data_IF_824569902320
#
_entry.id   IF_824569902320
#
_cell.length_a   1.000
_cell.length_b   1.000
_cell.length_c   1.000
_cell.angle_alpha   90.00
_cell.angle_beta   90.00
_cell.angle_gamma   90.00
#
_symmetry.space_group_name_H-M   'P 1'
#
loop_
_entity.id
_entity.type
_entity.pdbx_description
1 polymer ?
#
# COMPACT_ATOMS: atom_id res chain seq x y z
N UNK A 1 -6.70 -22.55 1.06
CA UNK A 1 -6.78 -21.27 1.88
C UNK A 1 -5.56 -20.63 1.91
N UNK A 2 -4.90 -18.88 1.93
CA UNK A 2 -3.64 -18.51 2.17
C UNK A 2 -3.92 -17.82 3.21
N UNK A 3 -3.03 -18.05 4.38
CA UNK A 3 -3.71 -17.35 5.61
C UNK A 3 -2.60 -16.09 5.48
N UNK A 4 -3.04 -15.12 5.13
CA UNK A 4 -2.13 -13.60 5.24
C UNK A 4 -1.71 -13.15 6.39
N UNK A 5 -1.67 -14.01 7.70
CA UNK A 5 -1.11 -13.89 8.87
C UNK A 5 0.70 -13.39 8.21
N UNK A 6 1.05 -12.30 8.33
CA UNK A 6 1.69 -11.65 8.60
C UNK A 6 2.77 -12.23 9.24
N UNK A 7 2.91 -12.70 10.49
CA UNK A 7 4.26 -13.58 11.35
C UNK A 7 3.89 -14.96 10.94
N UNK A 8 3.19 -15.52 10.63
CA UNK A 8 3.61 -16.58 9.65
C UNK A 8 4.16 -16.61 8.20
N UNK A 9 3.70 -15.85 7.61
CA UNK A 9 4.54 -15.78 6.34
C UNK A 9 6.14 -15.37 6.20
N UNK A 10 6.04 -14.14 7.73
CA UNK A 10 7.26 -13.97 8.00
C UNK A 10 8.78 -15.24 8.59
N UNK A 11 7.56 -15.43 9.46
CA UNK A 11 8.04 -17.23 9.80
C UNK A 11 8.72 -18.01 8.75
N UNK A 12 7.29 -18.06 8.36
CA UNK A 12 7.98 -19.30 6.86
C UNK A 12 9.29 -18.27 5.50
N UNK A 13 9.37 -17.25 5.78
CA UNK A 13 10.81 -16.61 5.36
C UNK A 13 12.02 -16.67 5.77
N UNK A 14 11.95 -16.53 7.10
CA UNK A 14 12.97 -16.49 7.91
C UNK A 14 13.55 -18.18 8.12
N UNK A 15 12.59 -19.09 8.10
CA UNK A 15 12.72 -20.20 7.87
C UNK A 15 13.76 -20.84 6.82
N UNK A 16 12.86 -20.15 5.57
CA UNK A 16 13.36 -20.60 4.35
C UNK A 16 15.07 -19.68 3.91
N UNK A 17 14.84 -18.57 4.39
CA UNK A 17 16.33 -18.03 4.07
C UNK A 17 17.00 -18.57 4.79
N UNK A 18 17.33 -18.96 6.14
CA UNK A 18 17.83 -19.01 7.28
C UNK A 18 18.92 -18.06 7.80
N UNK A 19 18.16 -16.63 7.72
CA UNK A 19 18.21 -15.24 8.15
C UNK A 19 18.59 -15.58 9.41
N UNK A 20 19.57 -15.30 9.77
CA UNK A 20 19.61 -15.20 12.02
C UNK A 20 20.22 -13.95 12.42
N UNK A 21 20.96 -12.98 11.28
CA UNK A 21 21.14 -11.65 11.38
C UNK A 21 21.35 -10.73 10.24
N UNK A 22 21.34 -9.48 10.17
CA UNK A 22 21.76 -8.98 9.25
C UNK A 22 19.91 -8.18 9.18
N UNK A 23 19.86 -7.73 7.30
CA UNK A 23 18.71 -7.24 7.40
C UNK A 23 17.48 -8.48 6.96
N UNK A 24 16.55 -7.62 7.21
CA UNK A 24 15.33 -8.74 6.64
C UNK A 24 15.08 -9.03 5.43
N UNK A 25 15.63 -8.73 4.44
CA UNK A 25 15.19 -8.65 3.15
C UNK A 25 16.65 -8.32 2.02
N UNK A 26 17.26 -9.90 2.25
CA UNK A 26 18.61 -10.10 1.36
C UNK A 26 18.16 -9.58 -0.09
N UNK A 27 19.38 -9.26 -0.86
CA UNK A 27 19.14 -9.27 -2.48
C UNK A 27 18.56 -11.25 -2.73
N UNK A 28 18.20 -11.39 -3.66
CA UNK A 28 17.95 -12.29 -4.26
C UNK A 28 19.03 -12.57 -5.92
N UNK A 29 19.47 -13.27 -6.05
CA UNK A 29 20.47 -13.38 -6.80
C UNK A 29 19.49 -15.06 -7.97
N UNK A 30 20.03 -14.77 -9.45
CA UNK A 30 19.39 -15.92 -10.34
C UNK A 30 19.49 -17.56 -9.51
N UNK A 31 18.57 -18.12 -9.97
CA UNK A 31 18.81 -19.79 -9.30
C UNK A 31 18.13 -19.49 -7.28
N UNK A 32 17.66 -18.20 -7.55
CA UNK A 32 17.51 -18.24 -5.74
C UNK A 32 18.18 -18.29 -4.44
N UNK A 33 19.45 -17.64 -5.21
CA UNK A 33 20.53 -17.64 -4.79
C UNK A 33 20.37 -16.14 -3.24
N UNK A 34 20.11 -16.43 -1.98
CA UNK A 34 20.14 -15.62 -0.81
C UNK A 34 21.40 -15.34 -0.70
N UNK A 35 22.04 -13.75 -0.77
CA UNK A 35 23.08 -13.02 -0.53
C UNK A 35 23.37 -12.97 0.83
N UNK A 36 24.44 -13.61 1.88
CA UNK A 36 24.18 -12.99 3.16
C UNK A 36 25.49 -11.88 3.17
N UNK A 37 24.42 -10.47 2.72
CA UNK A 37 25.22 -9.68 2.30
C UNK A 37 25.12 -8.42 4.06
N UNK A 38 25.39 -8.05 4.35
CA UNK A 38 25.30 -6.80 5.67
C UNK A 38 24.86 -5.71 4.60
N UNK A 39 24.12 -5.29 3.48
CA UNK A 39 23.20 -4.49 3.03
C UNK A 39 22.04 -4.70 2.54
N UNK A 40 21.50 -3.29 2.87
CA UNK A 40 19.99 -3.50 1.96
C UNK A 40 19.69 -3.68 0.97
N UNK A 41 18.57 -3.93 0.38
CA UNK A 41 18.23 -3.88 -1.03
C UNK A 41 17.94 -2.40 -0.99
N UNK A 42 17.99 -2.28 -2.19
CA UNK A 42 18.03 -0.58 -2.85
C UNK A 42 16.47 -0.72 -3.61
N UNK A 43 15.96 0.72 -3.20
CA UNK A 43 14.67 1.18 -3.81
C UNK A 43 14.32 0.65 -4.98
N UNK A 44 15.49 0.78 -5.97
CA UNK A 44 14.94 -0.39 -7.02
C UNK A 44 14.70 -2.02 -7.32
N UNK A 45 15.53 -1.91 -6.91
CA UNK A 45 15.38 -3.71 -6.46
C UNK A 45 14.34 -4.30 -5.88
N UNK A 46 13.81 -3.41 -5.03
CA UNK A 46 12.57 -3.86 -4.36
C UNK A 46 11.36 -3.28 -5.64
N UNK A 47 11.32 -1.98 -5.84
CA UNK A 47 10.62 -2.49 -6.76
C UNK A 47 10.66 -2.83 -8.17
N UNK A 48 11.74 -3.52 -8.31
CA UNK A 48 11.88 -4.89 -9.61
C UNK A 48 11.09 -6.05 -8.88
N UNK A 49 11.28 -6.34 -7.77
CA UNK A 49 11.00 -7.70 -7.07
C UNK A 49 9.49 -7.66 -7.16
N UNK A 50 8.79 -6.46 -6.58
CA UNK A 50 7.49 -6.21 -6.20
C UNK A 50 6.69 -5.95 -7.64
N UNK A 51 7.18 -5.16 -8.68
CA UNK A 51 6.57 -5.61 -10.24
C UNK A 51 6.34 -6.91 -10.54
N UNK A 52 7.47 -7.79 -10.45
CA UNK A 52 7.42 -9.13 -10.80
C UNK A 52 6.40 -10.06 -10.02
N UNK A 53 6.33 -9.65 -9.43
CA UNK A 53 5.04 -10.29 -8.10
C UNK A 53 3.76 -9.86 -8.28
N UNK A 54 4.11 -8.69 -8.69
CA UNK A 54 2.40 -7.74 -9.04
C UNK A 54 1.95 -8.81 -11.02
N UNK A 55 3.31 -8.71 -11.63
CA UNK A 55 2.71 -9.68 -12.78
C UNK A 55 2.38 -11.05 -12.96
N UNK A 56 2.51 -11.57 -11.73
CA UNK A 56 3.05 -13.21 -11.23
C UNK A 56 1.28 -13.69 -10.64
N UNK A 57 0.36 -12.46 -10.22
CA UNK A 57 -0.70 -12.64 -9.88
C UNK A 57 -1.59 -11.54 -10.92
N UNK A 58 -1.05 -10.96 -11.92
CA UNK A 58 -2.12 -10.70 -12.94
C UNK A 58 -2.19 -9.68 -12.92
N UNK A 59 -1.91 -8.71 -11.98
CA UNK A 59 -2.31 -6.97 -11.48
C UNK A 59 -1.18 -5.72 -12.23
N UNK A 60 -1.67 -4.63 -12.96
CA UNK A 60 -0.79 -4.01 -13.85
C UNK A 60 0.53 -3.24 -12.99
N UNK A 61 1.81 -3.85 -13.45
CA UNK A 61 2.61 -3.14 -12.19
C UNK A 61 2.52 -1.69 -12.03
N UNK A 62 2.80 -1.15 -13.40
CA UNK A 62 2.64 0.24 -13.66
C UNK A 62 2.05 1.07 -12.67
N UNK A 63 0.88 0.92 -12.58
CA UNK A 63 -0.20 1.35 -11.64
C UNK A 63 0.51 1.61 -9.68
N UNK A 64 1.62 0.65 -9.46
CA UNK A 64 2.00 0.78 -8.10
C UNK A 64 3.40 1.04 -8.20
N UNK A 65 4.01 2.14 -7.19
CA UNK A 65 4.63 2.73 -6.76
C UNK A 65 5.02 2.55 -5.39
N UNK A 66 6.64 2.64 -5.10
CA UNK A 66 7.26 2.60 -3.53
C UNK A 66 6.36 2.93 -2.48
N UNK A 67 5.13 3.49 -3.14
CA UNK A 67 4.39 4.42 -2.21
C UNK A 67 3.10 3.50 -1.98
N UNK A 68 2.47 2.55 -2.57
CA UNK A 68 1.11 1.90 -2.97
C UNK A 68 0.43 1.84 -1.89
N UNK A 69 1.50 0.74 -1.38
CA UNK A 69 0.92 0.28 0.00
C UNK A 69 0.30 1.28 1.11
N UNK A 70 1.15 2.69 1.49
CA UNK A 70 0.83 3.81 2.36
C UNK A 70 0.11 3.88 1.60
N UNK A 71 -0.05 4.64 0.68
CA UNK A 71 -1.12 5.55 -0.44
C UNK A 71 -2.80 4.63 0.00
N UNK A 72 -2.53 3.39 -0.62
CA UNK A 72 -3.78 2.03 -0.37
C UNK A 72 -4.92 1.70 0.87
N UNK A 73 -3.77 1.79 1.86
CA UNK A 73 -4.00 1.66 3.86
C UNK A 73 -4.54 2.69 4.13
N UNK A 74 -3.83 4.32 3.82
CA UNK A 74 -4.33 5.46 4.05
C UNK A 74 -5.75 5.32 3.70
N UNK A 75 -6.18 5.12 2.41
CA UNK A 75 -7.10 5.24 1.60
C UNK A 75 -8.12 4.44 2.33
N UNK A 76 -8.13 3.11 2.53
CA UNK A 76 -8.42 1.91 3.14
C UNK A 76 -8.90 2.47 4.37
N UNK A 77 -8.15 2.64 5.08
CA UNK A 77 -8.17 3.17 6.72
C UNK A 77 -9.51 4.24 6.99
N UNK A 78 -9.14 4.89 6.51
CA UNK A 78 -10.17 6.48 6.10
C UNK A 78 -11.36 5.91 5.16
N UNK A 79 -11.57 5.63 4.16
CA UNK A 79 -12.59 5.43 3.42
C UNK A 79 -13.53 3.71 3.55
N UNK A 80 -12.78 2.95 4.08
CA UNK A 80 -13.27 1.77 3.84
C UNK A 80 -13.66 1.22 5.64
N UNK A 81 -12.81 1.79 6.31
CA UNK A 81 -12.85 1.20 7.40
C UNK A 81 -13.39 2.40 8.62
N UNK A 82 -13.85 3.77 7.84
CA UNK A 82 -14.17 5.02 8.55
C UNK A 82 -13.26 5.07 9.86
N UNK A 83 -11.52 4.91 10.31
CA UNK A 83 -11.02 5.10 11.50
C UNK A 83 -10.75 6.67 11.21
N UNK A 84 -10.73 6.92 12.51
CA UNK A 84 -10.35 8.51 12.65
C UNK A 84 -9.31 9.40 12.09
N UNK A 85 -9.11 10.44 11.84
CA UNK A 85 -7.78 10.72 10.92
C UNK A 85 -6.51 10.97 11.92
N UNK A 86 -7.03 11.02 13.38
CA UNK A 86 -5.54 10.92 14.16
C UNK A 86 -4.66 9.52 14.41
N UNK A 87 -5.92 8.75 14.28
CA UNK A 87 -5.52 7.35 14.46
C UNK A 87 -4.78 6.68 12.84
N UNK A 88 -4.84 6.83 11.73
CA UNK A 88 -4.64 6.95 10.25
C UNK A 88 -3.21 7.74 10.37
N UNK A 89 -3.11 8.45 11.08
CA UNK A 89 -1.97 9.70 10.89
C UNK A 89 -0.74 8.75 11.71
N UNK A 90 -1.65 8.24 12.85
CA UNK A 90 -0.11 7.49 13.85
C UNK A 90 -0.14 6.33 12.96
N UNK A 91 -0.96 5.68 12.65
CA UNK A 91 -0.81 4.55 11.69
C UNK A 91 0.04 4.52 11.01
N UNK A 92 0.40 5.93 9.85
CA UNK A 92 0.92 6.28 9.24
C UNK A 92 2.40 6.55 9.43
N UNK A 93 2.70 6.86 10.58
CA UNK A 93 3.65 7.70 11.78
C UNK A 93 4.05 9.03 11.04
N UNK A 94 2.94 9.93 10.58
CA UNK A 94 2.94 10.78 10.46
C UNK A 94 2.77 11.88 11.53
N UNK A 95 3.05 13.30 11.94
CA UNK A 95 3.02 14.50 12.67
C UNK A 95 1.31 14.65 12.37
N UNK A 96 1.15 14.41 14.01
CA UNK A 96 -0.45 14.40 14.46
C UNK A 96 -0.60 15.97 14.01
N UNK A 97 0.05 16.81 14.32
CA UNK A 97 -0.02 18.52 13.74
C UNK A 97 -0.23 18.70 11.72
N UNK A 98 -1.36 19.39 11.26
CA UNK A 98 -1.82 19.13 10.39
C UNK A 98 -0.65 19.56 9.13
N UNK A 99 0.83 19.29 8.98
CA UNK A 99 2.21 20.11 8.62
C UNK A 99 1.90 18.91 7.74
N UNK A 100 1.09 17.61 7.58
CA UNK A 100 1.89 16.34 6.42
C UNK A 100 0.74 16.63 5.12
N UNK A 101 1.62 17.43 4.46
CA UNK A 101 1.06 17.68 2.93
C UNK A 101 1.03 16.42 2.15
N UNK A 102 1.82 15.52 2.57
CA UNK A 102 1.81 13.74 2.35
C UNK A 102 -0.03 13.35 2.21
N UNK A 103 0.12 13.16 3.28
CA UNK A 103 -1.49 12.66 3.36
C UNK A 103 -2.61 13.34 2.52
N UNK A 104 -3.06 14.40 2.88
CA UNK A 104 -3.93 15.25 1.49
C UNK A 104 -3.15 14.85 0.17
N UNK A 105 -1.67 14.73 -0.57
CA UNK A 105 -1.69 14.13 -1.86
C UNK A 105 -1.84 12.54 -1.83
N UNK A 106 -2.15 12.08 -0.84
CA UNK A 106 -2.73 10.57 -1.06
C UNK A 106 -4.26 10.28 -1.19
N UNK A 107 -4.32 11.25 -0.35
CA UNK A 107 -6.40 11.33 -0.87
C UNK A 107 -6.93 12.11 -1.78
N UNK A 108 -6.09 12.93 -2.41
CA UNK A 108 -6.63 13.80 -3.56
C UNK A 108 -6.18 12.86 -4.68
N UNK A 109 -5.55 12.08 -4.20
CA UNK A 109 -4.57 11.59 -5.78
C UNK A 109 -5.99 10.17 -5.88
N UNK A 110 -6.54 10.09 -4.71
CA UNK A 110 -7.67 9.15 -4.92
C UNK A 110 -9.24 9.38 -5.52
N UNK A 111 -9.07 10.41 -4.80
CA UNK A 111 -10.51 11.11 -5.41
C UNK A 111 -10.32 11.87 -6.32
N UNK A 112 -11.09 10.53 -7.44
CA UNK A 112 -11.13 11.54 -8.60
C UNK A 112 -12.07 13.26 -8.29
N UNK A 113 -11.61 14.39 -9.07
CA UNK A 113 -11.24 15.29 -8.64
C UNK A 113 -12.93 15.69 -9.28
N UNK A 114 -13.98 15.58 -8.23
CA UNK A 114 -15.18 16.39 -8.93
C UNK A 114 -15.02 17.76 -8.33
N UNK A 115 -15.20 18.13 -9.42
CA UNK A 115 -15.43 19.68 -9.08
C UNK A 115 -16.91 20.04 -8.72
N UNK A 116 -16.97 19.89 -7.43
CA UNK A 116 -18.61 20.13 -7.08
C UNK A 116 -18.78 21.71 -6.29
N UNK A 117 -19.00 22.53 -6.88
CA UNK A 117 -19.25 23.79 -6.52
C UNK A 117 -19.39 24.23 -4.51
N UNK A 118 -18.46 24.92 -4.42
CA UNK A 118 -18.23 25.59 -3.03
C UNK A 118 -19.96 25.13 -2.24
N UNK A 119 -21.10 25.59 -2.80
CA UNK A 119 -22.23 25.94 -2.18
C UNK A 119 -22.85 24.79 -2.51
N UNK A 120 -22.64 23.55 -2.89
CA UNK A 120 -23.20 21.99 -3.34
C UNK A 120 -22.49 20.85 -2.64
N UNK A 121 -21.11 21.41 -1.82
CA UNK A 121 -20.79 20.40 -0.80
C UNK A 121 -21.11 19.95 0.40
N UNK A 122 -22.51 20.85 0.77
CA UNK A 122 -23.03 20.56 1.64
C UNK A 122 -24.33 19.88 1.31
N UNK A 123 -24.91 19.99 0.28
CA UNK A 123 -26.35 19.20 -0.42
C UNK A 123 -25.99 17.67 -0.15
N UNK A 124 -27.10 16.84 0.43
CA UNK A 124 -27.08 15.52 0.23
C UNK A 124 -26.92 15.15 -0.99
N UNK A 125 -25.38 13.90 -0.76
CA UNK A 125 -24.66 13.30 -1.94
C UNK A 125 -26.34 12.30 -2.35
N UNK A 126 -26.34 12.85 -3.90
CA UNK A 126 -27.11 11.97 -4.37
C UNK A 126 -27.10 10.60 -4.36
N UNK A 127 -27.55 9.57 -3.93
CA UNK A 127 -27.11 7.67 -4.17
C UNK A 127 -26.79 7.92 -5.70
N UNK A 128 -25.80 7.40 -6.32
CA UNK A 128 -25.12 6.82 -7.63
C UNK A 128 -26.21 5.69 -6.90
N UNK A 129 -27.09 5.80 -8.98
CA UNK A 129 -28.35 5.02 -8.96
C UNK A 129 -27.59 3.66 -9.30
N UNK A 130 -27.16 2.76 -8.60
CA UNK A 130 -26.85 1.30 -9.08
C UNK A 130 -27.26 1.37 -10.61
N UNK A 131 -26.60 1.82 -11.28
CA UNK A 131 -26.95 1.09 -12.94
C UNK A 131 -27.22 -0.30 -12.69
N UNK A 132 -28.30 -1.41 -12.33
CA UNK A 132 -28.17 -2.69 -13.00
C UNK A 132 -28.04 -3.20 -14.44
N UNK A 133 -27.13 -2.86 -14.43
CA UNK A 133 -26.84 -3.34 -15.81
C UNK A 133 -27.73 -5.14 -15.87
N UNK A 134 -28.89 -5.38 -16.21
CA UNK A 134 -29.51 -6.31 -16.34
C UNK A 134 -29.17 -6.59 -17.88
N UNK A 135 -27.94 -7.26 -18.46
CA UNK A 135 -27.54 -7.89 -19.49
C UNK A 135 -26.74 -8.89 -19.45
#
# INVERSE_FOLDING_TARGET
>A
MIDFCLVRILRAWLSLTGITKGYLFPKIYGHDHIQKSDSHISKGEYLKNFRSALREIGEPPELYTIHAFRRGGTVFLLKDRNFPLPDVLRWGKWSVKLTSKTILSYLIADTDIVNIPTDQLMLPRKSKKSCICNC
#
